data_IF_135544690487
#
_entry.id   IF_135544690487
#
_cell.length_a   1.000
_cell.length_b   1.000
_cell.length_c   1.000
_cell.angle_alpha   90.00
_cell.angle_beta   90.00
_cell.angle_gamma   90.00
#
_symmetry.space_group_name_H-M   'P 1'
#
loop_
_entity.id
_entity.type
_entity.pdbx_description
1 polymer ?
#
# COMPACT_ATOMS: atom_id res chain seq x y z
N UNK A 1 -55.35 -47.76 65.60
CA UNK A 1 -55.05 -46.22 65.82
C UNK A 1 -53.71 -45.88 66.80
N UNK A 2 -53.29 -46.75 67.64
CA UNK A 2 -52.05 -46.68 68.73
C UNK A 2 -51.03 -46.96 68.57
N UNK A 3 -50.92 -47.53 67.64
CA UNK A 3 -49.30 -48.00 68.03
C UNK A 3 -48.93 -47.53 66.89
N UNK A 4 -49.55 -46.52 65.36
CA UNK A 4 -48.74 -45.81 64.05
C UNK A 4 -48.53 -44.43 65.19
N UNK A 5 -49.55 -43.81 66.47
CA UNK A 5 -49.43 -42.89 66.96
C UNK A 5 -47.90 -42.78 68.08
N UNK A 6 -47.35 -44.21 68.25
CA UNK A 6 -46.61 -44.32 69.31
C UNK A 6 -44.92 -44.46 68.57
N UNK A 7 -45.31 -44.95 67.38
CA UNK A 7 -43.88 -45.03 66.51
C UNK A 7 -43.61 -43.76 65.71
N UNK A 8 -44.89 -42.82 65.52
CA UNK A 8 -44.49 -41.47 65.15
C UNK A 8 -43.84 -40.72 65.96
N UNK A 9 -44.75 -40.47 67.24
CA UNK A 9 -43.96 -39.75 68.43
C UNK A 9 -42.25 -40.49 68.38
N UNK A 10 -41.90 -41.70 68.72
CA UNK A 10 -40.51 -42.22 68.90
C UNK A 10 -39.74 -41.09 67.55
N UNK A 11 -40.41 -41.31 66.43
CA UNK A 11 -39.59 -40.95 65.05
C UNK A 11 -39.44 -39.38 64.91
N UNK A 12 -40.49 -38.96 65.49
CA UNK A 12 -40.96 -37.30 66.14
C UNK A 12 -39.41 -36.96 67.10
N UNK A 13 -39.65 -37.19 67.83
CA UNK A 13 -38.83 -37.40 68.82
C UNK A 13 -36.99 -37.18 68.34
N UNK A 14 -36.90 -38.26 67.30
CA UNK A 14 -35.68 -38.58 67.10
C UNK A 14 -34.95 -37.19 66.26
N UNK A 15 -35.83 -37.53 65.56
CA UNK A 15 -35.83 -36.07 64.54
C UNK A 15 -35.56 -35.07 64.83
N UNK A 16 -35.98 -34.42 66.00
CA UNK A 16 -35.99 -33.32 66.69
C UNK A 16 -34.83 -33.37 67.71
N UNK A 17 -34.36 -34.40 68.00
CA UNK A 17 -32.97 -34.16 68.56
C UNK A 17 -31.66 -34.39 67.64
N UNK A 18 -31.88 -34.86 66.37
CA UNK A 18 -30.90 -34.99 65.22
C UNK A 18 -30.89 -33.58 64.42
N UNK A 19 -31.65 -33.16 64.08
CA UNK A 19 -31.63 -32.44 63.43
C UNK A 19 -31.33 -30.73 64.09
N UNK A 20 -31.01 -30.26 65.34
CA UNK A 20 -30.55 -29.72 66.17
C UNK A 20 -28.63 -29.83 66.10
N UNK A 21 -28.71 -31.56 66.15
CA UNK A 21 -27.44 -31.82 65.99
C UNK A 21 -26.44 -31.96 64.87
N UNK A 22 -27.02 -32.19 63.81
CA UNK A 22 -26.95 -32.10 62.67
C UNK A 22 -26.67 -30.02 62.19
N UNK A 23 -27.70 -29.48 62.46
CA UNK A 23 -27.42 -28.19 62.71
C UNK A 23 -26.63 -27.09 62.96
N UNK A 24 -26.29 -27.90 63.98
CA UNK A 24 -25.09 -27.82 65.32
C UNK A 24 -23.20 -27.85 64.56
N UNK A 25 -23.15 -29.41 64.05
CA UNK A 25 -22.49 -29.80 63.31
C UNK A 25 -22.53 -28.71 61.90
N UNK A 26 -23.27 -28.66 60.95
CA UNK A 26 -22.80 -27.62 60.05
C UNK A 26 -22.25 -26.09 60.08
N UNK A 27 -23.14 -25.54 61.55
CA UNK A 27 -22.56 -24.14 61.90
C UNK A 27 -20.94 -24.01 62.43
N UNK A 28 -20.73 -24.98 62.80
CA UNK A 28 -19.47 -25.71 63.28
C UNK A 28 -18.52 -25.58 62.46
N UNK A 29 -18.91 -26.50 60.86
CA UNK A 29 -18.27 -26.77 59.95
C UNK A 29 -18.26 -25.77 58.85
N UNK A 30 -19.44 -24.42 58.88
CA UNK A 30 -19.12 -23.49 58.04
C UNK A 30 -17.75 -22.70 59.09
N UNK A 31 -18.04 -22.38 60.27
CA UNK A 31 -17.11 -21.17 61.29
C UNK A 31 -15.66 -22.04 61.31
N UNK A 32 -15.70 -22.99 60.70
CA UNK A 32 -14.22 -23.58 60.96
C UNK A 32 -12.90 -23.42 59.78
N UNK A 33 -12.55 -22.24 59.93
CA UNK A 33 -10.84 -21.71 59.63
C UNK A 33 -10.05 -23.33 59.26
N UNK A 34 -9.30 -22.77 57.97
CA UNK A 34 -8.39 -23.34 57.66
C UNK A 34 -7.36 -23.07 58.24
N UNK A 35 -6.58 -24.50 58.75
CA UNK A 35 -5.37 -24.29 59.74
C UNK A 35 -4.24 -23.77 59.26
N UNK A 36 -4.07 -23.77 57.51
CA UNK A 36 -3.13 -23.44 57.03
C UNK A 36 -3.36 -22.30 56.02
N UNK A 37 -3.14 -21.11 56.09
CA UNK A 37 -3.01 -20.00 55.11
C UNK A 37 -2.43 -20.25 53.81
N UNK A 38 -3.43 -20.21 53.09
CA UNK A 38 -3.52 -20.63 51.57
C UNK A 38 -3.15 -19.22 50.43
N UNK A 39 -3.50 -18.09 51.47
CA UNK A 39 -2.93 -17.21 50.36
C UNK A 39 -1.75 -16.82 50.34
N UNK A 40 -1.26 -16.68 48.62
CA UNK A 40 0.13 -16.37 48.37
C UNK A 40 0.98 -15.34 48.83
N UNK A 41 2.22 -15.70 49.05
CA UNK A 41 2.89 -14.34 49.72
C UNK A 41 2.96 -12.93 49.21
N UNK A 42 2.86 -11.78 49.22
CA UNK A 42 2.26 -10.72 49.57
C UNK A 42 3.82 -10.24 47.92
N UNK A 43 3.15 -9.34 46.98
CA UNK A 43 4.13 -9.03 46.31
C UNK A 43 5.19 -8.36 46.81
N UNK A 44 5.99 -8.24 45.83
CA UNK A 44 7.16 -7.35 46.40
C UNK A 44 7.00 -5.77 46.24
N UNK A 45 7.99 -4.58 46.63
CA UNK A 45 8.02 -3.42 46.33
C UNK A 45 7.94 -3.45 45.11
N UNK A 46 9.06 -4.06 44.24
CA UNK A 46 10.02 -4.21 43.03
C UNK A 46 9.02 -4.94 42.16
N UNK A 47 8.42 -5.34 42.13
CA UNK A 47 7.03 -5.93 41.56
C UNK A 47 6.05 -5.48 41.22
N UNK A 48 5.55 -4.63 41.88
CA UNK A 48 4.66 -3.21 42.40
C UNK A 48 5.14 -2.26 41.41
N UNK A 49 6.08 -1.91 41.76
CA UNK A 49 7.08 -0.58 40.82
C UNK A 49 7.89 -0.99 39.92
N UNK A 50 7.52 -1.61 38.98
CA UNK A 50 8.34 -1.73 37.54
C UNK A 50 9.44 -0.75 37.40
N UNK A 51 10.25 -0.37 37.48
CA UNK A 51 10.81 0.67 37.43
C UNK A 51 11.26 1.07 35.74
N UNK A 52 12.34 -0.22 35.63
CA UNK A 52 12.26 -0.43 33.78
C UNK A 52 10.88 -0.08 32.83
N UNK A 53 9.80 -0.58 33.15
CA UNK A 53 8.65 -0.20 32.56
C UNK A 53 7.89 1.18 32.67
N UNK A 54 8.57 1.76 33.71
CA UNK A 54 8.12 3.23 33.69
C UNK A 54 8.86 4.20 33.17
N UNK A 55 10.81 3.82 33.06
CA UNK A 55 11.49 4.79 32.37
C UNK A 55 11.07 4.54 30.65
N UNK A 56 10.55 3.54 30.41
CA UNK A 56 10.48 2.69 28.62
C UNK A 56 9.01 3.60 28.74
N UNK A 57 8.06 4.01 29.55
CA UNK A 57 7.22 4.60 29.05
C UNK A 57 6.86 6.08 28.90
N UNK A 58 8.23 6.66 29.91
CA UNK A 58 8.43 8.35 30.02
C UNK A 58 9.52 8.58 28.90
N UNK A 59 10.72 7.95 28.19
CA UNK A 59 10.80 7.64 27.20
C UNK A 59 10.31 7.70 25.47
N UNK A 60 9.17 6.87 25.96
CA UNK A 60 8.25 6.78 24.31
C UNK A 60 7.50 8.12 24.40
N UNK A 61 7.27 8.91 25.72
CA UNK A 61 6.44 10.03 26.03
C UNK A 61 6.82 11.22 25.43
N UNK A 62 8.43 11.20 25.66
CA UNK A 62 9.62 12.03 25.52
C UNK A 62 9.73 12.00 24.05
N UNK A 63 9.67 10.96 23.16
CA UNK A 63 10.12 10.68 21.81
C UNK A 63 8.69 11.36 21.09
N UNK A 64 7.42 11.01 21.41
CA UNK A 64 6.35 11.64 21.05
C UNK A 64 6.19 13.42 21.10
N UNK A 65 6.70 13.74 22.35
CA UNK A 65 6.52 14.76 22.64
C UNK A 65 7.70 15.50 21.53
N UNK A 66 8.35 15.06 21.45
CA UNK A 66 9.96 15.98 20.57
C UNK A 66 8.89 15.59 18.94
N UNK A 67 8.44 14.56 18.33
CA UNK A 67 7.82 14.49 17.42
C UNK A 67 6.99 15.95 16.82
N UNK A 68 6.01 15.75 18.09
CA UNK A 68 4.61 16.69 17.74
C UNK A 68 5.71 17.97 17.76
N UNK A 69 6.37 18.37 18.89
CA UNK A 69 7.34 19.97 18.62
C UNK A 69 7.87 20.18 17.21
N UNK A 70 8.60 18.66 16.64
CA UNK A 70 9.08 19.08 15.01
C UNK A 70 7.66 18.90 14.13
N UNK A 71 6.82 18.70 14.45
CA UNK A 71 5.29 18.66 13.50
C UNK A 71 4.36 20.01 13.53
N UNK A 72 4.37 20.57 14.73
CA UNK A 72 4.10 21.98 15.04
C UNK A 72 4.97 23.29 14.70
N UNK A 73 6.46 22.58 14.58
CA UNK A 73 7.71 23.64 14.00
C UNK A 73 7.41 23.58 12.78
N UNK A 74 7.16 22.47 11.61
CA UNK A 74 6.87 22.53 10.25
C UNK A 74 5.78 23.19 9.81
N UNK A 75 4.81 22.72 10.46
CA UNK A 75 2.81 23.19 9.99
C UNK A 75 3.34 24.71 10.66
N UNK A 76 3.51 25.23 11.70
CA UNK A 76 3.98 26.99 11.76
C UNK A 76 4.88 27.33 10.76
N UNK A 77 5.91 26.84 10.12
CA UNK A 77 6.65 27.24 8.80
C UNK A 77 5.71 27.47 7.59
N UNK A 78 5.17 26.17 7.66
CA UNK A 78 4.05 26.34 6.32
C UNK A 78 2.71 27.04 6.56
N UNK A 79 2.08 27.69 7.67
CA UNK A 79 1.30 28.16 7.85
C UNK A 79 2.18 30.24 7.54
N UNK A 80 3.17 30.32 7.89
CA UNK A 80 3.81 31.21 8.30
C UNK A 80 4.43 31.78 6.68
N UNK A 81 4.43 30.88 5.92
CA UNK A 81 4.99 30.72 4.09
C UNK A 81 3.86 31.28 3.55
N UNK A 82 3.57 31.89 2.21
CA UNK A 82 2.20 32.25 1.71
C UNK A 82 1.77 31.83 0.83
N UNK A 83 2.04 29.93 1.01
CA UNK A 83 1.69 29.18 0.25
C UNK A 83 2.50 28.96 -1.15
N UNK A 84 3.91 29.61 -1.62
CA UNK A 84 4.98 29.16 -2.35
C UNK A 84 5.49 28.06 -2.29
N UNK A 85 5.42 26.85 -3.39
CA UNK A 85 6.41 26.55 -3.69
C UNK A 85 7.42 26.56 -4.45
N UNK A 86 8.41 26.91 -3.91
CA UNK A 86 9.73 27.66 -4.17
C UNK A 86 10.53 26.64 -5.78
N UNK A 87 9.47 26.60 -6.79
CA UNK A 87 10.01 26.12 -8.10
C UNK A 87 10.85 27.17 -8.75
N UNK A 88 11.40 28.22 -8.05
CA UNK A 88 12.64 28.97 -8.30
C UNK A 88 13.56 28.44 -8.47
N UNK A 89 14.56 27.76 -9.77
CA UNK A 89 15.53 27.78 -9.25
C UNK A 89 16.62 28.73 -8.18
N UNK A 90 17.30 28.00 -7.55
CA UNK A 90 17.71 28.91 -6.67
C UNK A 90 18.81 30.54 -7.30
N UNK A 91 18.24 31.16 -6.88
CA UNK A 91 19.18 32.72 -7.18
C UNK A 91 20.39 33.01 -7.41
N UNK A 92 20.91 31.82 -6.69
CA UNK A 92 22.92 31.75 -7.17
C UNK A 92 23.27 30.50 -8.12
N UNK A 93 22.40 30.31 -9.37
CA UNK A 93 22.97 29.44 -9.97
C UNK A 93 22.91 27.70 -9.69
N UNK A 94 23.57 26.78 -10.56
CA UNK A 94 23.22 25.36 -9.66
C UNK A 94 24.41 25.22 -9.06
N UNK A 95 23.99 25.11 -7.33
CA UNK A 95 24.49 24.70 -6.34
C UNK A 95 25.72 23.71 -7.29
N UNK A 96 27.00 23.42 -6.90
CA UNK A 96 27.96 22.46 -7.95
C UNK A 96 27.51 21.17 -7.11
N UNK A 97 26.64 20.26 -7.54
CA UNK A 97 25.59 18.93 -7.43
C UNK A 97 27.14 17.70 -7.39
N UNK A 98 27.63 16.88 -7.05
CA UNK A 98 28.58 16.08 -7.21
C UNK A 98 28.79 15.65 -8.57
N UNK A 99 27.33 15.67 -8.94
CA UNK A 99 26.82 15.24 -10.26
C UNK A 99 27.04 15.79 -11.42
N UNK A 100 27.59 16.80 -11.38
CA UNK A 100 28.00 18.26 -12.08
C UNK A 100 28.95 17.36 -12.88
N UNK A 101 29.77 17.48 -12.41
CA UNK A 101 30.91 16.62 -13.72
C UNK A 101 31.02 15.36 -13.95
N UNK A 102 30.00 14.65 -14.03
CA UNK A 102 29.48 13.65 -14.33
C UNK A 102 28.50 13.81 -15.50
N UNK A 103 27.63 14.59 -15.21
CA UNK A 103 26.79 15.48 -15.97
C UNK A 103 27.64 16.27 -17.63
N UNK A 104 28.76 16.83 -17.25
CA UNK A 104 29.52 17.70 -17.97
C UNK A 104 30.42 16.57 -19.06
N UNK A 105 31.25 15.45 -18.52
CA UNK A 105 31.75 14.35 -19.29
C UNK A 105 30.30 14.03 -20.01
N UNK A 106 29.27 13.24 -19.85
CA UNK A 106 28.46 12.94 -20.54
C UNK A 106 28.17 13.45 -21.56
N UNK A 107 27.89 15.19 -21.57
CA UNK A 107 27.57 15.81 -22.40
C UNK A 107 28.09 16.19 -23.57
N UNK A 108 29.91 16.15 -23.14
CA UNK A 108 31.27 15.94 -23.89
C UNK A 108 30.88 14.64 -24.72
N UNK A 109 30.57 13.31 -24.16
CA UNK A 109 31.09 12.42 -25.05
C UNK A 109 29.43 12.28 -25.87
N UNK A 110 28.44 12.75 -25.99
CA UNK A 110 26.82 13.22 -26.69
C UNK A 110 27.62 13.75 -27.86
N UNK A 111 28.75 15.28 -27.24
CA UNK A 111 28.97 16.28 -28.66
C UNK A 111 29.81 15.69 -29.37
N UNK A 112 30.49 14.94 -29.39
CA UNK A 112 31.67 14.07 -29.45
C UNK A 112 31.12 13.32 -30.81
N UNK A 113 29.82 12.25 -30.44
CA UNK A 113 29.49 11.38 -30.93
C UNK A 113 28.69 11.86 -31.50
N UNK A 114 27.63 12.97 -31.50
CA UNK A 114 27.09 14.04 -32.50
C UNK A 114 27.58 14.13 -33.55
N UNK A 115 29.12 15.11 -33.16
CA UNK A 115 29.92 15.48 -34.16
C UNK A 115 30.45 14.40 -35.37
N UNK A 116 30.97 13.33 -35.00
CA UNK A 116 30.99 11.97 -35.35
C UNK A 116 30.30 11.38 -36.47
N UNK A 117 29.02 11.34 -35.94
CA UNK A 117 27.54 10.65 -36.80
C UNK A 117 27.61 12.50 -37.79
N UNK A 118 27.59 13.22 -37.67
CA UNK A 118 27.28 14.39 -38.57
C UNK A 118 28.37 14.70 -39.74
N UNK A 119 29.85 14.05 -39.47
CA UNK A 119 30.70 14.31 -40.72
C UNK A 119 30.24 12.87 -41.21
N UNK A 120 29.90 11.71 -40.85
CA UNK A 120 29.16 10.47 -41.44
C UNK A 120 28.43 10.71 -42.28
N UNK A 121 27.26 11.52 -41.72
CA UNK A 121 26.05 12.27 -42.69
C UNK A 121 26.74 13.05 -43.72
N UNK A 122 27.65 13.95 -43.26
CA UNK A 122 27.90 14.45 -44.80
C UNK A 122 28.78 13.59 -45.64
N UNK A 123 29.76 12.99 -45.02
CA UNK A 123 30.44 12.46 -46.31
C UNK A 123 29.76 11.02 -46.85
N UNK A 124 28.90 10.76 -46.60
CA UNK A 124 27.55 9.72 -46.93
C UNK A 124 26.83 10.29 -48.04
N UNK A 125 27.66 9.51 -49.32
CA UNK A 125 26.58 9.86 -50.77
C UNK A 125 25.12 9.73 -50.79
N UNK A 126 24.16 10.40 -51.01
CA UNK A 126 23.00 9.87 -51.11
C UNK A 126 22.84 8.84 -52.25
N UNK A 127 22.29 8.18 -51.49
CA UNK A 127 21.98 6.71 -52.93
C UNK A 127 20.91 7.02 -53.77
N UNK A 128 20.38 7.72 -53.52
CA UNK A 128 18.80 8.22 -54.51
C UNK A 128 19.22 9.90 -54.98
N UNK A 129 19.79 9.64 -56.17
CA UNK A 129 19.69 11.07 -56.83
C UNK A 129 18.70 11.54 -57.23
N UNK A 130 18.15 12.78 -56.87
CA UNK A 130 17.14 13.79 -57.55
C UNK A 130 17.12 14.09 -58.60
N UNK A 131 17.90 13.95 -59.62
CA UNK A 131 18.00 14.41 -60.29
C UNK A 131 17.61 13.25 -61.74
N UNK A 132 17.64 11.68 -60.82
CA UNK A 132 17.60 10.65 -61.64
C UNK A 132 16.10 10.30 -61.15
N UNK A 133 15.80 10.48 -60.20
CA UNK A 133 13.73 10.26 -59.94
C UNK A 133 13.68 11.30 -60.43
N UNK A 134 13.53 12.95 -60.60
CA UNK A 134 12.84 13.70 -61.93
C UNK A 134 13.30 12.77 -62.83
N UNK A 135 13.80 12.53 -63.53
CA UNK A 135 14.07 12.24 -64.85
C UNK A 135 13.04 10.57 -65.31
N UNK A 136 13.51 9.48 -64.27
CA UNK A 136 12.25 8.47 -64.54
C UNK A 136 11.18 9.00 -64.30
N UNK A 137 10.65 9.77 -63.45
CA UNK A 137 9.57 10.31 -63.48
C UNK A 137 8.85 11.12 -64.73
N UNK A 138 9.15 12.09 -65.45
CA UNK A 138 9.15 13.06 -66.62
C UNK A 138 9.20 11.49 -67.44
N UNK A 139 9.95 10.38 -67.41
CA UNK A 139 9.58 9.34 -68.55
C UNK A 139 8.67 8.49 -68.49
N UNK A 140 8.10 8.06 -66.84
CA UNK A 140 6.56 7.87 -66.82
C UNK A 140 5.71 8.55 -67.28
N UNK A 141 5.54 9.87 -66.83
CA UNK A 141 4.55 10.44 -66.99
C UNK A 141 4.38 10.57 -68.65
N UNK A 142 5.56 10.40 -69.58
CA UNK A 142 5.84 10.52 -70.91
C UNK A 142 4.92 9.00 -71.17
N UNK A 143 5.44 8.04 -70.60
CA UNK A 143 4.92 6.97 -71.15
C UNK A 143 3.36 6.78 -70.91
N UNK A 144 3.05 6.69 -70.12
CA UNK A 144 1.84 7.00 -69.80
C UNK A 144 0.87 7.35 -70.70
N UNK A 145 1.52 8.64 -70.98
CA UNK A 145 1.01 9.63 -72.28
C UNK A 145 1.05 8.55 -73.29
N UNK A 146 2.23 7.98 -74.04
CA UNK A 146 2.15 7.29 -75.30
C UNK A 146 1.26 6.30 -74.92
N UNK A 147 1.44 5.38 -73.70
CA UNK A 147 0.37 4.15 -73.58
C UNK A 147 -0.97 4.71 -74.18
N UNK A 148 -1.50 5.40 -73.36
CA UNK A 148 -2.89 6.32 -73.65
C UNK A 148 -2.89 6.41 -75.44
N UNK A 149 -2.32 7.07 -75.72
CA UNK A 149 -2.01 7.47 -77.51
C UNK A 149 -2.06 6.33 -78.01
N UNK A 150 -1.31 4.99 -77.43
CA UNK A 150 -1.33 3.88 -78.25
C UNK A 150 -2.38 3.31 -78.40
N UNK A 151 -3.31 3.14 -77.35
CA UNK A 151 -4.61 2.71 -77.39
C UNK A 151 -5.70 3.39 -77.93
N UNK A 152 -5.43 4.99 -77.93
CA UNK A 152 -6.90 5.13 -79.04
C UNK A 152 -6.23 4.83 -80.33
N UNK A 153 -4.88 4.93 -80.55
CA UNK A 153 -4.79 4.56 -82.45
C UNK A 153 -4.25 3.16 -82.67
N UNK A 154 -4.68 2.19 -81.63
CA UNK A 154 -5.70 0.51 -81.86
C UNK A 154 -6.56 0.68 -81.83
N UNK A 155 -7.33 1.18 -80.59
CA UNK A 155 -9.15 1.76 -81.03
C UNK A 155 -9.38 2.24 -82.69
N UNK A 156 -8.91 3.60 -83.38
CA UNK A 156 -8.99 3.73 -84.37
C UNK A 156 -8.41 2.93 -85.71
N UNK A 157 -7.28 1.71 -85.29
CA UNK A 157 -7.20 0.75 -86.20
C UNK A 157 -7.75 -0.30 -86.24
N UNK A 158 -9.04 -0.92 -84.78
CA UNK A 158 -9.72 -1.86 -84.84
C UNK A 158 -10.75 -1.25 -85.57
N UNK A 159 -11.75 0.10 -85.14
CA UNK A 159 -12.79 0.38 -85.91
C UNK A 159 -12.05 0.68 -87.71
N UNK A 160 -10.87 0.20 -88.11
CA UNK A 160 -10.78 0.47 -89.92
C UNK A 160 -10.58 -1.09 -89.79
N UNK A 161 -10.98 -2.12 -89.38
CA UNK A 161 -10.97 -2.95 -90.09
C UNK A 161 -12.72 -4.12 -90.05
N UNK A 162 -13.34 -3.20 -89.53
CA UNK A 162 -14.56 -3.43 -89.87
C UNK A 162 -15.10 -3.30 -91.28
N UNK A 163 -14.65 -2.73 -92.12
CA UNK A 163 -14.80 -2.76 -93.72
C UNK A 163 -13.61 -3.49 -94.14
N UNK A 164 -14.67 -4.83 -95.37
CA UNK A 164 -13.65 -5.73 -95.82
C UNK A 164 -13.52 -7.35 -95.00
N UNK A 165 -14.67 -7.68 -94.56
CA UNK A 165 -14.76 -9.05 -94.62
C UNK A 165 -15.18 -9.15 -96.54
N UNK A 166 -14.42 -10.07 -97.43
CA UNK A 166 -14.84 -11.27 -97.69
C UNK A 166 -13.43 -11.68 -98.35
N UNK A 167 -13.54 -13.32 -98.48
CA UNK A 167 -12.83 -14.33 -99.38
C UNK A 167 -11.49 -14.57 -98.84
N UNK A 168 -10.99 -15.40 -98.38
CA UNK A 168 -10.19 -16.78 -98.98
C UNK A 168 -9.92 -17.51 -98.14
N UNK A 169 -9.77 -19.23 -98.01
CA UNK A 169 -9.79 -20.60 -97.64
C UNK A 169 -8.51 -20.85 -96.83
N UNK A 170 -8.86 -22.39 -96.06
CA UNK A 170 -8.06 -22.11 -94.56
C UNK A 170 -6.39 -23.31 -94.86
N UNK A 171 -5.74 -23.32 -94.10
CA UNK A 171 -4.71 -24.47 -94.55
C UNK A 171 -4.32 -24.71 -92.87
N UNK A 172 -4.22 -25.99 -92.47
CA UNK A 172 -4.11 -26.08 -90.99
C UNK A 172 -2.32 -26.14 -90.27
N UNK A 173 -2.43 -26.71 -88.98
CA UNK A 173 -1.52 -27.04 -88.65
C UNK A 173 -0.42 -25.81 -87.93
N UNK A 174 0.03 -26.30 -86.65
CA UNK A 174 0.14 -27.01 -85.55
C UNK A 174 0.86 -26.68 -84.21
N UNK A 175 -0.09 -27.44 -82.78
CA UNK A 175 0.33 -27.31 -81.83
C UNK A 175 1.89 -26.27 -80.83
N UNK A 176 1.61 -25.86 -79.94
CA UNK A 176 2.47 -26.67 -78.41
C UNK A 176 1.73 -25.23 -77.33
N UNK A 177 1.25 -25.83 -76.63
CA UNK A 177 0.90 -25.29 -75.14
C UNK A 177 2.35 -25.41 -74.07
N UNK A 178 2.40 -24.60 -73.25
CA UNK A 178 3.02 -24.49 -72.15
C UNK A 178 3.05 -23.78 -70.96
N UNK A 179 2.13 -23.46 -70.23
CA UNK A 179 2.36 -23.86 -68.68
C UNK A 179 3.11 -22.94 -67.99
N UNK A 180 2.64 -22.22 -66.87
CA UNK A 180 2.06 -22.37 -65.71
C UNK A 180 2.77 -21.48 -64.41
N UNK A 181 2.43 -21.64 -63.67
CA UNK A 181 3.16 -21.70 -62.00
C UNK A 181 4.18 -20.67 -61.53
N UNK A 182 3.95 -20.03 -60.52
CA UNK A 182 2.85 -19.53 -59.46
C UNK A 182 3.76 -18.55 -58.96
N UNK A 183 2.93 -17.79 -57.64
CA UNK A 183 3.44 -16.49 -56.91
C UNK A 183 3.69 -17.55 -55.21
N UNK A 184 4.47 -17.31 -54.37
CA UNK A 184 4.18 -17.50 -53.12
C UNK A 184 5.19 -16.40 -52.28
N UNK A 185 4.92 -15.72 -51.03
CA UNK A 185 5.44 -15.08 -50.15
C UNK A 185 4.98 -15.88 -48.88
N UNK A 186 6.37 -15.51 -47.93
CA UNK A 186 6.36 -16.43 -46.42
C UNK A 186 6.96 -15.29 -45.79
N UNK A 187 6.10 -14.74 -44.52
CA UNK A 187 5.94 -14.23 -43.42
C UNK A 187 7.06 -14.95 -41.95
N UNK A 188 7.84 -13.90 -41.75
CA UNK A 188 7.84 -13.33 -40.39
C UNK A 188 7.35 -14.13 -39.31
N UNK A 189 8.54 -13.89 -38.49
CA UNK A 189 8.47 -14.88 -36.69
C UNK A 189 9.46 -14.33 -36.21
N UNK A 190 8.80 -13.62 -34.81
CA UNK A 190 9.01 -12.89 -34.04
C UNK A 190 9.39 -13.05 -32.94
N UNK A 191 10.19 -12.62 -31.71
CA UNK A 191 10.86 -12.72 -30.38
C UNK A 191 9.75 -13.11 -29.26
N UNK A 192 10.45 -14.48 -28.20
CA UNK A 192 9.89 -14.47 -26.95
C UNK A 192 11.18 -14.44 -26.03
N UNK A 193 10.81 -13.37 -24.88
CA UNK A 193 11.37 -13.04 -23.89
C UNK A 193 10.41 -13.79 -22.38
N UNK A 194 11.01 -14.78 -21.41
CA UNK A 194 10.07 -14.66 -20.27
C UNK A 194 11.06 -14.48 -18.81
N UNK A 195 10.47 -13.57 -17.74
CA UNK A 195 11.42 -13.20 -17.20
C UNK A 195 10.20 -13.78 -15.68
N UNK A 196 10.99 -14.11 -14.53
CA UNK A 196 10.35 -14.63 -13.55
C UNK A 196 9.28 -14.01 -12.75
N UNK A 197 8.63 -13.92 -11.47
CA UNK A 197 7.95 -13.59 -10.62
C UNK A 197 7.73 -14.48 -9.41
N UNK A 198 8.19 -14.14 -8.32
CA UNK A 198 8.13 -14.94 -6.95
C UNK A 198 6.49 -14.19 -6.06
N UNK A 199 6.03 -14.38 -5.72
CA UNK A 199 5.06 -14.28 -4.69
C UNK A 199 4.90 -15.09 -3.32
N UNK A 200 5.16 -13.72 -2.43
CA UNK A 200 4.92 -14.34 -0.83
C UNK A 200 3.38 -14.26 -0.37
N UNK A 201 2.87 -15.34 0.34
CA UNK A 201 1.69 -14.55 0.99
C UNK A 201 1.87 -15.02 2.56
N UNK A 202 1.10 -13.77 3.21
CA UNK A 202 1.19 -13.61 4.23
C UNK A 202 -0.29 -13.68 4.71
N UNK A 203 -0.59 -14.27 5.85
CA UNK A 203 -1.60 -14.92 6.41
C UNK A 203 -2.80 -13.27 7.44
N UNK A 204 -3.70 -13.59 7.13
CA UNK A 204 -4.28 -12.74 7.91
C UNK A 204 -5.46 -13.01 8.88
N UNK A 205 -5.25 -13.41 10.57
CA UNK A 205 -6.61 -13.42 11.44
C UNK A 205 -6.33 -12.83 12.42
N UNK A 206 -7.47 -12.71 13.43
CA UNK A 206 -7.99 -12.01 14.91
C UNK A 206 -8.33 -10.56 14.52
N UNK A 207 -9.30 -10.37 14.33
CA UNK A 207 -10.15 -9.43 14.53
C UNK A 207 -11.28 -9.27 16.00
N UNK A 208 -10.95 -10.43 16.82
CA UNK A 208 -12.21 -10.70 17.99
C UNK A 208 -11.40 -9.85 18.91
N UNK A 209 -10.08 -9.56 19.13
CA UNK A 209 -9.14 -9.64 20.53
C UNK A 209 -8.53 -7.99 20.98
N UNK A 210 -9.28 -7.48 20.07
CA UNK A 210 -9.50 -5.71 20.57
C UNK A 210 -10.32 -5.23 21.35
N UNK A 211 -11.61 -5.77 20.98
CA UNK A 211 -12.66 -5.23 21.97
C UNK A 211 -12.86 -5.32 23.51
N UNK A 212 -11.98 -6.38 24.01
CA UNK A 212 -11.42 -6.84 25.59
C UNK A 212 -10.74 -6.07 25.82
N UNK A 213 -9.79 -5.37 25.34
CA UNK A 213 -8.43 -4.47 25.53
C UNK A 213 -9.11 -3.04 25.89
N UNK A 214 -10.18 -3.08 25.15
CA UNK A 214 -10.65 -1.55 25.60
C UNK A 214 -11.43 -1.41 26.85
N UNK A 215 -12.19 -2.40 26.99
CA UNK A 215 -13.46 -2.54 28.03
C UNK A 215 -12.47 -2.52 29.41
N UNK A 216 -11.22 -3.24 29.81
CA UNK A 216 -10.55 -3.13 30.65
C UNK A 216 -9.55 -2.00 30.86
N UNK A 217 -9.63 -1.01 29.78
CA UNK A 217 -8.01 -0.01 30.15
C UNK A 217 -9.86 0.99 30.23
N UNK A 218 -10.63 1.17 30.23
CA UNK A 218 -12.03 2.17 30.70
C UNK A 218 -12.36 1.63 32.32
N UNK A 219 -12.02 0.41 32.84
CA UNK A 219 -12.56 -0.06 34.50
C UNK A 219 -11.00 0.51 35.04
N UNK A 220 -10.04 0.73 34.18
CA UNK A 220 -8.70 1.00 35.25
C UNK A 220 -8.74 2.31 35.02
N UNK A 221 -9.17 3.41 34.54
CA UNK A 221 -9.11 4.64 34.33
C UNK A 221 -10.95 5.10 35.16
N UNK A 222 -11.29 4.85 35.31
CA UNK A 222 -12.89 4.83 36.21
C UNK A 222 -12.12 4.45 37.69
N UNK A 223 -11.16 3.56 38.06
CA UNK A 223 -10.72 3.12 39.10
C UNK A 223 -9.48 4.45 39.61
N UNK A 224 -8.88 4.64 38.73
CA UNK A 224 -8.03 5.64 39.20
C UNK A 224 -8.40 7.01 39.48
N UNK A 225 -9.53 7.11 38.23
CA UNK A 225 -10.27 8.56 38.79
C UNK A 225 -10.92 8.52 40.29
N UNK A 226 -11.45 7.51 40.33
CA UNK A 226 -12.33 7.47 42.11
C UNK A 226 -10.85 7.32 43.32
N UNK A 227 -10.06 7.20 42.85
CA UNK A 227 -8.60 6.78 43.79
C UNK A 227 -8.39 8.33 43.76
N UNK A 228 -8.06 9.38 42.47
CA UNK A 228 -7.80 10.76 42.84
C UNK A 228 -8.64 11.41 43.53
N UNK A 229 -10.53 11.29 43.23
CA UNK A 229 -11.14 12.10 44.00
C UNK A 229 -11.25 11.87 45.28
N UNK A 230 -10.89 10.21 45.59
CA UNK A 230 -10.72 10.20 47.56
C UNK A 230 -9.59 10.98 48.12
N UNK A 231 -8.58 11.11 47.16
CA UNK A 231 -6.96 11.45 47.73
C UNK A 231 -7.63 12.95 47.92
N UNK A 232 -8.03 13.83 47.22
CA UNK A 232 -7.96 15.11 47.16
C UNK A 232 -9.25 15.68 48.06
N UNK A 233 -10.03 14.78 48.39
CA UNK A 233 -11.02 14.77 49.51
C UNK A 233 -10.65 14.85 50.94
N UNK A 234 -9.54 13.87 51.01
CA UNK A 234 -8.81 13.63 52.55
C UNK A 234 -7.51 14.95 52.89
N UNK A 235 -7.20 15.54 51.52
CA UNK A 235 -6.27 16.64 52.31
C UNK A 235 -6.81 17.99 52.10
N UNK A 236 -8.07 17.68 51.78
CA UNK A 236 -9.20 19.46 52.46
C UNK A 236 -9.70 19.04 53.92
N UNK A 237 -9.80 17.65 54.35
CA UNK A 237 -10.10 18.01 56.02
C UNK A 237 -9.08 18.02 57.24
N UNK A 238 -7.93 17.41 56.38
CA UNK A 238 -6.66 18.30 57.42
C UNK A 238 -6.24 19.63 57.05
N UNK A 239 -6.85 20.21 56.27
CA UNK A 239 -6.25 21.71 56.22
C UNK A 239 -7.40 22.01 57.35
N UNK A 240 -8.83 21.99 57.61
CA UNK A 240 -9.15 23.02 58.20
C UNK A 240 -8.89 22.35 60.12
N UNK A 241 -8.26 21.39 59.84
CA UNK A 241 -8.09 21.00 61.60
C UNK A 241 -6.60 21.53 62.02
N UNK A 242 -5.88 22.37 61.49
CA UNK A 242 -4.56 23.55 61.87
C UNK A 242 -4.84 24.74 61.91
N UNK A 243 -6.02 24.94 61.69
CA UNK A 243 -6.81 26.33 61.50
C UNK A 243 -7.22 27.24 63.35
N UNK A 244 -7.31 26.43 63.51
CA UNK A 244 -8.13 26.05 65.34
C UNK A 244 -7.20 26.36 66.53
N UNK A 245 -6.15 25.83 66.18
CA UNK A 245 -5.16 25.76 67.59
C UNK A 245 -3.89 26.64 68.06
N UNK A 246 -4.14 27.85 66.84
CA UNK A 246 -3.42 28.84 67.24
C UNK A 246 -4.02 30.13 67.76
N UNK A 247 -5.19 30.48 68.45
CA UNK A 247 -5.53 31.47 68.82
C UNK A 247 -5.84 31.05 71.17
N UNK A 248 -5.04 31.40 71.44
CA UNK A 248 -5.23 31.03 73.27
C UNK A 248 -3.54 30.91 73.93
N UNK A 249 -2.89 32.29 74.08
CA UNK A 249 -2.61 32.73 75.57
C UNK A 249 -1.78 33.94 75.23
N UNK A 250 -2.06 35.36 75.73
CA UNK A 250 -1.32 36.37 75.54
C UNK A 250 -2.80 37.42 77.29
N UNK A 251 -2.41 37.03 78.04
CA UNK A 251 -2.86 37.79 79.38
C UNK A 251 -1.42 38.27 80.62
N UNK A 252 -0.92 39.20 80.40
CA UNK A 252 -0.42 39.15 81.75
C UNK A 252 -0.56 41.01 81.51
#
# INVERSE_FOLDING_TARGET
MCAVKALMVSKISSKKHSDPAYDLHRKKLLSMKASVDNNGPKPSRHQSDNKKKKMLQDDRYLEIQRENNILLGKMSRIMATRGGVDNSPPAHGPSSSLIRSRRIRELEAITVENTRLLRRLQDKKPTISRVALERDFQISEKRDVLDLGALDAQAEAACRVDEVVQDEQPVVTVVVAMDAVEEDPTADESDSSSSSSSSSSSSSSTSSDSEDKEAKRARKDEKKAKKMAKAEATDSDSAQSKSSKSSGSDSD
#
